data_IF_847161291308
#
_entry.id   IF_847161291308
#
_cell.length_a   1.000
_cell.length_b   1.000
_cell.length_c   1.000
_cell.angle_alpha   90.00
_cell.angle_beta   90.00
_cell.angle_gamma   90.00
#
_symmetry.space_group_name_H-M   'P 1'
#
loop_
_entity.id
_entity.type
_entity.pdbx_description
1 polymer ?
#
# COMPACT_ATOMS: atom_id res chain seq x y z
N UNK A 1 -2.71 0.13 -1.83
CA UNK A 1 -1.57 0.53 -1.64
C UNK A 1 -1.36 0.46 -0.17
N UNK A 2 -2.25 1.64 0.30
CA UNK A 2 -2.60 2.02 1.83
C UNK A 2 -2.88 0.85 2.69
N UNK A 3 -3.38 0.04 2.46
CA UNK A 3 -3.78 -1.20 3.03
C UNK A 3 -2.04 -2.05 3.54
N UNK A 4 -1.59 -2.17 2.65
CA UNK A 4 -0.05 -2.55 2.95
C UNK A 4 0.05 -1.42 3.98
N UNK A 5 0.10 -0.59 4.03
CA UNK A 5 1.12 0.24 4.51
C UNK A 5 0.65 -0.05 5.87
N UNK A 6 -0.42 0.46 5.70
CA UNK A 6 -1.40 0.06 7.09
C UNK A 6 -1.06 -1.20 8.32
N UNK A 7 -0.58 -2.57 7.35
CA UNK A 7 -0.33 -3.86 7.79
C UNK A 7 1.71 -4.04 8.44
N UNK A 8 2.20 -3.42 6.95
CA UNK A 8 3.72 -3.31 7.07
C UNK A 8 4.34 -2.12 7.55
N UNK A 9 3.51 -0.71 7.90
CA UNK A 9 4.30 0.18 8.47
C UNK A 9 5.13 0.87 7.23
N UNK A 10 6.09 1.93 7.63
CA UNK A 10 7.12 2.33 6.62
C UNK A 10 8.16 1.62 6.11
N UNK A 11 9.07 1.87 5.91
CA UNK A 11 10.23 1.11 5.76
C UNK A 11 10.50 0.39 4.59
N UNK A 12 9.84 0.29 3.31
CA UNK A 12 10.20 -0.43 2.08
C UNK A 12 11.53 0.40 1.53
N UNK A 13 12.12 -0.91 0.82
CA UNK A 13 13.38 -0.30 0.67
C UNK A 13 13.31 -0.13 -1.56
N UNK A 14 13.17 -1.18 -2.19
CA UNK A 14 12.56 -1.83 -2.98
C UNK A 14 11.64 -2.73 -3.80
N UNK A 15 11.11 -2.55 -4.70
CA UNK A 15 10.19 -3.27 -5.23
C UNK A 15 10.22 -4.07 -6.75
N UNK A 16 9.38 -4.74 -7.11
CA UNK A 16 9.36 -5.18 -8.17
C UNK A 16 7.60 -5.60 -8.66
N UNK A 17 7.57 -5.23 -9.35
CA UNK A 17 6.08 -5.25 -10.80
C UNK A 17 5.82 -5.97 -11.41
N UNK A 18 4.65 -7.46 -11.01
CA UNK A 18 4.30 -8.09 -12.31
C UNK A 18 3.12 -7.20 -13.02
N UNK A 19 3.24 -7.39 -13.85
CA UNK A 19 2.13 -6.48 -14.78
C UNK A 19 1.21 -7.19 -16.08
N UNK A 20 0.01 -7.26 -15.77
CA UNK A 20 -0.67 -7.52 -16.98
C UNK A 20 -1.78 -6.63 -17.49
N UNK A 21 -2.68 -6.49 -18.69
CA UNK A 21 -3.75 -5.65 -18.62
C UNK A 21 -4.88 -5.94 -17.45
N UNK A 22 -4.65 -6.78 -17.16
CA UNK A 22 -5.74 -7.66 -16.41
C UNK A 22 -5.40 -7.44 -14.78
N UNK A 23 -4.55 -7.26 -14.37
CA UNK A 23 -3.91 -6.94 -12.76
C UNK A 23 -2.31 -6.77 -12.88
N UNK A 24 -2.37 -6.76 -11.67
CA UNK A 24 -0.86 -6.04 -11.47
C UNK A 24 -0.83 -6.92 -9.77
N UNK A 25 0.66 -7.36 -9.98
CA UNK A 25 1.50 -7.57 -8.68
C UNK A 25 2.77 -6.92 -8.28
N UNK A 26 2.59 -6.29 -7.05
CA UNK A 26 3.71 -5.84 -6.60
C UNK A 26 4.72 -6.30 -5.45
N UNK A 27 5.59 -6.83 -5.63
CA UNK A 27 6.54 -6.99 -4.38
C UNK A 27 7.40 -6.36 -3.51
N UNK A 28 7.06 -5.69 -2.70
CA UNK A 28 8.20 -4.60 -1.76
C UNK A 28 9.05 -5.36 -0.79
N UNK A 29 10.19 -4.75 -0.81
CA UNK A 29 11.05 -5.25 0.35
C UNK A 29 10.98 -4.29 1.67
N UNK A 30 10.86 -4.87 2.74
CA UNK A 30 11.17 -3.93 3.74
C UNK A 30 12.47 -4.07 4.09
N UNK A 31 13.46 -3.48 4.79
CA UNK A 31 14.43 -2.88 5.20
C UNK A 31 14.94 -4.02 6.68
N UNK A 32 13.68 -4.60 7.26
CA UNK A 32 13.92 -5.71 8.39
C UNK A 32 13.40 -7.09 7.72
N UNK A 33 13.68 -7.02 6.32
CA UNK A 33 13.80 -8.41 5.58
C UNK A 33 12.47 -9.01 5.32
N UNK A 34 11.43 -7.66 6.21
CA UNK A 34 10.01 -8.73 5.24
C UNK A 34 9.41 -8.85 3.90
N UNK A 35 8.87 -9.15 3.43
CA UNK A 35 7.83 -9.05 2.28
C UNK A 35 6.52 -8.70 2.38
N UNK A 36 6.16 -7.95 2.04
CA UNK A 36 4.92 -7.43 1.19
C UNK A 36 4.50 -7.43 -0.13
N UNK A 37 2.83 -7.95 -0.31
CA UNK A 37 2.51 -7.86 -1.50
C UNK A 37 1.02 -7.05 -1.73
N UNK A 38 1.13 -6.50 -2.96
CA UNK A 38 -0.13 -5.67 -2.99
C UNK A 38 -0.52 -6.32 -4.61
N UNK A 39 -1.87 -7.33 -4.55
CA UNK A 39 -2.04 -7.59 -5.55
C UNK A 39 -3.51 -6.28 -5.98
N UNK A 40 -3.25 -5.65 -7.80
CA UNK A 40 -4.72 -5.23 -8.27
C UNK A 40 -5.06 -5.42 -9.29
N UNK A 41 -6.54 -5.84 -8.78
CA UNK A 41 -6.99 -6.87 -10.15
C UNK A 41 -8.35 -5.40 -11.65
N UNK A 42 -7.90 -5.65 -12.40
CA UNK A 42 -8.29 -4.46 -13.29
C UNK A 42 -9.49 -5.03 -14.02
N UNK A 43 -9.11 -7.21 -14.05
CA UNK A 43 -10.51 -7.38 -14.90
C UNK A 43 -11.19 -8.48 -14.28
N UNK A 44 -12.21 -8.80 -14.34
CA UNK A 44 -13.07 -9.49 -13.50
C UNK A 44 -13.35 -9.31 -11.76
N UNK A 45 -14.12 -10.22 -11.35
CA UNK A 45 -14.58 -9.61 -9.78
C UNK A 45 -13.15 -9.40 -8.71
N UNK A 46 -13.69 -8.23 -8.01
CA UNK A 46 -12.64 -8.02 -7.25
C UNK A 46 -13.06 -7.39 -6.10
N UNK A 47 -12.48 -7.35 -4.84
CA UNK A 47 -12.78 -6.74 -3.58
C UNK A 47 -11.37 -6.40 -2.75
N UNK A 48 -11.68 -5.97 -1.85
CA UNK A 48 -10.59 -5.15 -1.17
C UNK A 48 -10.12 -6.56 0.38
N UNK A 49 -9.27 -6.80 0.59
CA UNK A 49 -8.97 -8.03 1.62
C UNK A 49 -7.21 -7.75 1.95
N UNK A 50 -6.87 -8.77 3.10
CA UNK A 50 -5.76 -9.09 3.27
C UNK A 50 -5.45 -10.16 4.17
N UNK A 51 -4.48 -10.64 3.58
CA UNK A 51 -3.83 -11.75 4.34
C UNK A 51 -2.79 -11.57 5.27
N UNK A 52 -2.49 -11.34 6.46
CA UNK A 52 -1.00 -11.55 7.35
C UNK A 52 -0.56 -12.72 8.15
N UNK A 53 0.76 -13.18 8.30
CA UNK A 53 1.64 -14.03 8.51
C UNK A 53 2.03 -13.52 9.85
N UNK A 54 1.96 -13.40 11.10
CA UNK A 54 2.34 -12.86 11.90
C UNK A 54 3.02 -14.36 12.83
N UNK A 55 3.95 -13.68 13.89
CA UNK A 55 4.85 -14.68 14.58
C UNK A 55 3.47 -15.53 15.66
N UNK A 56 2.64 -14.77 16.04
CA UNK A 56 1.70 -15.45 16.93
C UNK A 56 0.44 -15.97 15.72
N UNK A 57 0.15 -15.85 14.74
CA UNK A 57 -0.56 -16.64 13.56
C UNK A 57 -0.79 -16.34 12.71
N UNK A 58 -2.15 -16.53 11.85
CA UNK A 58 -2.71 -15.96 10.39
C UNK A 58 -3.56 -15.26 10.76
N UNK A 59 -3.95 -13.99 10.00
CA UNK A 59 -5.45 -13.55 9.78
C UNK A 59 -5.58 -12.93 8.55
N UNK A 60 -6.68 -13.20 8.41
CA UNK A 60 -7.39 -12.78 6.87
C UNK A 60 -8.77 -12.27 7.24
N UNK A 61 -8.99 -11.30 6.19
CA UNK A 61 -9.97 -10.06 6.47
C UNK A 61 -10.43 -9.61 5.16
N UNK A 62 -11.39 -9.46 4.82
CA UNK A 62 -12.39 -8.83 3.59
C UNK A 62 -12.21 -7.52 3.97
N UNK A 63 -12.13 -6.24 3.44
CA UNK A 63 -12.95 -5.27 4.18
C UNK A 63 -13.90 -4.42 2.87
N UNK A 64 -15.19 -4.07 4.07
CA UNK A 64 -15.89 -3.16 3.77
C UNK A 64 -15.79 -1.67 3.37
N UNK A 65 -16.15 -1.40 2.09
CA UNK A 65 -16.03 0.26 1.78
C UNK A 65 -16.96 0.52 2.23
N UNK A 66 -18.24 0.36 2.63
CA UNK A 66 -19.78 0.47 2.78
C UNK A 66 -19.49 2.10 3.66
N UNK A 67 -19.07 2.46 4.50
CA UNK A 67 -18.75 3.91 5.19
C UNK A 67 -17.55 4.78 4.66
N UNK A 68 -16.96 4.10 3.78
CA UNK A 68 -15.65 4.42 3.54
C UNK A 68 -15.53 6.21 3.66
N UNK A 69 -16.33 6.85 2.85
CA UNK A 69 -16.65 8.52 2.94
C UNK A 69 -16.71 9.23 4.55
N UNK A 70 -17.73 8.66 5.11
CA UNK A 70 -18.37 8.79 6.21
C UNK A 70 -16.93 8.78 7.24
N UNK A 71 -16.42 7.96 7.52
CA UNK A 71 -15.47 7.53 8.04
C UNK A 71 -13.96 8.57 7.54
N UNK A 72 -13.83 9.05 6.59
CA UNK A 72 -12.78 10.19 6.06
C UNK A 72 -13.55 11.21 6.26
N UNK A 73 -14.72 11.97 6.34
CA UNK A 73 -15.18 12.95 6.51
C UNK A 73 -14.98 13.67 8.44
N UNK A 74 -15.33 12.25 8.93
CA UNK A 74 -14.82 12.21 9.99
C UNK A 74 -13.91 12.65 10.64
N UNK A 75 -12.55 12.24 9.82
CA UNK A 75 -10.90 12.31 9.91
C UNK A 75 -10.70 13.74 9.86
N UNK A 76 -11.41 14.28 8.52
CA UNK A 76 -11.30 15.41 7.98
C UNK A 76 -11.89 16.59 8.79
N UNK A 77 -13.15 16.72 9.72
CA UNK A 77 -13.79 17.16 10.50
C UNK A 77 -12.57 17.39 11.90
N UNK A 78 -12.21 16.16 12.61
CA UNK A 78 -11.43 16.12 13.40
C UNK A 78 -10.08 16.77 13.08
N UNK A 79 -9.48 16.92 12.27
CA UNK A 79 -8.06 17.39 11.92
C UNK A 79 -8.69 19.06 12.06
N UNK A 80 -9.60 19.36 11.55
CA UNK A 80 -9.80 20.98 11.52
C UNK A 80 -10.25 21.17 12.96
N UNK A 81 -10.86 20.55 13.54
CA UNK A 81 -10.69 21.23 15.36
C UNK A 81 -9.47 20.76 15.79
N UNK A 82 -8.62 19.91 15.79
CA UNK A 82 -7.23 19.39 16.31
C UNK A 82 -6.59 20.08 16.06
N UNK A 83 -6.37 20.60 14.66
CA UNK A 83 -5.43 20.77 13.75
C UNK A 83 -3.80 20.10 13.67
N UNK A 84 -4.46 18.73 14.25
CA UNK A 84 -3.43 17.34 13.99
C UNK A 84 -3.55 16.29 12.55
N UNK A 85 -2.74 16.19 12.06
CA UNK A 85 -3.38 15.43 10.91
C UNK A 85 -3.76 13.87 11.11
N UNK A 86 -4.18 13.18 10.94
CA UNK A 86 -4.54 11.41 11.62
C UNK A 86 -3.81 10.35 10.39
N UNK A 87 -2.70 11.09 9.86
CA UNK A 87 -1.85 10.03 8.87
C UNK A 87 -0.39 10.84 9.04
N UNK A 88 0.66 10.52 9.70
CA UNK A 88 2.02 11.20 8.93
C UNK A 88 1.99 11.26 7.69
N UNK A 89 2.45 12.16 7.09
CA UNK A 89 2.49 13.05 6.32
C UNK A 89 3.62 12.05 5.32
N UNK A 90 5.08 11.43 5.80
CA UNK A 90 6.33 10.62 5.64
C UNK A 90 5.67 9.53 5.00
N UNK A 91 4.40 9.00 6.09
CA UNK A 91 3.70 7.54 5.20
C UNK A 91 3.24 8.02 3.67
N UNK A 92 2.72 8.80 3.58
CA UNK A 92 1.74 9.58 2.53
C UNK A 92 2.95 9.27 1.65
N UNK A 93 4.01 10.07 1.93
CA UNK A 93 5.33 10.25 0.81
C UNK A 93 5.68 8.63 0.34
N UNK A 94 6.17 7.93 1.05
CA UNK A 94 6.63 6.72 0.80
C UNK A 94 5.76 5.81 -0.18
N UNK A 95 4.16 6.04 0.26
CA UNK A 95 3.10 5.24 -0.77
C UNK A 95 3.10 6.02 -2.12
N UNK A 96 3.56 7.37 -2.03
CA UNK A 96 3.44 7.81 -3.75
C UNK A 96 4.99 6.90 -4.06
N UNK A 97 5.75 7.04 -3.26
CA UNK A 97 7.05 6.85 -3.90
C UNK A 97 6.73 5.37 -4.10
N UNK A 98 6.31 4.64 -3.26
CA UNK A 98 6.09 2.88 -3.67
C UNK A 98 5.33 2.77 -4.92
N UNK A 99 4.27 4.03 -5.60
CA UNK A 99 3.74 3.69 -6.68
C UNK A 99 4.50 3.85 -7.94
N UNK A 100 5.34 5.02 -7.85
CA UNK A 100 6.08 5.56 -8.93
C UNK A 100 7.23 4.46 -9.53
N UNK A 101 7.73 4.14 -7.80
CA UNK A 101 8.65 2.48 -8.48
C UNK A 101 7.74 1.56 -8.68
N UNK A 102 6.44 1.66 -8.33
CA UNK A 102 5.86 -0.06 -9.06
C UNK A 102 5.69 0.58 -10.62
N UNK A 103 5.29 2.05 -11.57
CA UNK A 103 4.86 2.43 -12.83
C UNK A 103 6.58 1.66 -13.22
N UNK A 104 8.14 2.40 -12.38
CA UNK A 104 9.21 2.29 -13.00
C UNK A 104 9.35 0.72 -13.32
N UNK A 105 9.12 -0.10 -12.40
CA UNK A 105 9.39 -1.51 -12.27
C UNK A 105 8.46 -2.67 -13.79
N UNK A 106 7.60 -1.65 -13.65
CA UNK A 106 6.73 -2.45 -14.87
C UNK A 106 7.26 -1.82 -16.01
N UNK A 107 7.60 -0.36 -16.37
CA UNK A 107 8.46 -0.13 -17.82
C UNK A 107 10.00 -0.85 -17.83
N UNK A 108 10.22 -1.47 -17.18
CA UNK A 108 11.42 -1.85 -17.03
C UNK A 108 11.13 -3.58 -17.17
N UNK A 109 10.23 -4.30 -17.17
CA UNK A 109 9.92 -5.55 -17.50
C UNK A 109 9.70 -6.54 -15.95
N UNK A 110 9.76 -5.71 -14.69
CA UNK A 110 9.86 -6.35 -13.22
C UNK A 110 11.05 -6.55 -12.65
N UNK A 111 11.66 -5.00 -13.18
CA UNK A 111 12.82 -5.14 -12.24
C UNK A 111 12.94 -5.02 -11.01
N UNK A 112 13.58 -4.82 -10.13
CA UNK A 112 14.02 -4.41 -8.56
C UNK A 112 13.90 -2.88 -8.98
N UNK A 113 13.51 -2.32 -7.96
CA UNK A 113 13.51 -0.24 -8.22
C UNK A 113 13.60 -0.29 -7.19
N UNK A 114 14.57 0.58 -6.60
CA UNK A 114 14.87 1.22 -4.96
C UNK A 114 13.62 2.46 -5.42
N UNK A 115 12.69 2.66 -3.66
CA UNK A 115 12.21 3.81 -3.57
C UNK A 115 12.95 4.55 -3.48
N UNK A 116 12.60 5.61 -4.01
CA UNK A 116 13.15 7.38 -4.21
C UNK A 116 12.28 7.93 -3.00
N UNK A 117 12.63 8.46 -1.99
CA UNK A 117 11.79 9.46 -0.76
C UNK A 117 12.44 10.96 -1.46
N UNK A 118 13.60 11.34 -2.40
CA UNK A 118 14.01 12.77 -2.77
C UNK A 118 12.94 13.58 -3.24
N UNK A 119 12.27 14.54 -2.34
CA UNK A 119 11.60 15.27 -3.30
C UNK A 119 12.36 16.51 -3.51
#
# INVERSE_FOLDING_TARGET
VEILYTLMGQGCTKLSCAYTEGGEVVTGFWGDERLGVMRGTRAGAHSYGFTVWGDKGVKQSGISTQFIYRELCKEIVKMFETGETPIDPLITLEIVAFIDAAIKSREQNGAWVDLDLSL
#
